data_IF_043687055000
#
_entry.id   IF_043687055000
#
_cell.length_a   1.000
_cell.length_b   1.000
_cell.length_c   1.000
_cell.angle_alpha   90.00
_cell.angle_beta   90.00
_cell.angle_gamma   90.00
#
_symmetry.space_group_name_H-M   'P 1'
#
loop_
_entity.id
_entity.type
_entity.pdbx_description
1 polymer ?
#
# COMPACT_ATOMS: atom_id res chain seq x y z
N UNK A 1 12.01 -16.79 -17.83
CA UNK A 1 11.00 -16.64 -19.17
C UNK A 1 10.19 -16.08 -18.04
N UNK A 2 9.81 -14.79 -17.69
CA UNK A 2 8.37 -14.47 -17.34
C UNK A 2 7.29 -15.16 -18.15
N UNK A 3 6.49 -15.94 -18.40
CA UNK A 3 5.09 -15.92 -18.87
C UNK A 3 4.24 -15.25 -18.23
N UNK A 4 3.63 -14.22 -18.91
CA UNK A 4 2.65 -13.12 -18.89
C UNK A 4 1.70 -14.22 -19.15
N UNK A 5 0.94 -14.11 -17.54
CA UNK A 5 -0.56 -14.64 -17.29
C UNK A 5 -1.05 -13.47 -17.65
N UNK A 6 -1.57 -12.99 -18.61
CA UNK A 6 -2.52 -11.93 -18.82
C UNK A 6 -4.25 -12.21 -18.95
N UNK A 7 -4.65 -13.01 -17.76
CA UNK A 7 -5.86 -13.16 -17.80
C UNK A 7 -6.45 -13.89 -16.24
N UNK A 8 -6.31 -12.23 -15.76
CA UNK A 8 -6.33 -12.21 -14.11
C UNK A 8 -7.65 -11.31 -14.28
N UNK A 9 -8.93 -11.56 -13.57
CA UNK A 9 -10.44 -10.78 -13.70
C UNK A 9 -9.76 -9.14 -13.37
N UNK A 10 -9.22 -8.82 -14.37
CA UNK A 10 -9.65 -7.04 -14.19
C UNK A 10 -10.62 -6.36 -14.01
N UNK A 11 -11.79 -6.31 -13.84
CA UNK A 11 -12.91 -5.53 -14.02
C UNK A 11 -12.52 -4.73 -15.34
N UNK A 12 -13.21 -4.92 -16.62
CA UNK A 12 -12.89 -4.11 -18.20
C UNK A 12 -13.37 -2.61 -17.76
N UNK A 13 -12.30 -1.77 -18.49
CA UNK A 13 -12.53 -0.40 -18.29
C UNK A 13 -14.19 0.01 -18.99
N UNK A 14 -14.67 -0.93 -20.02
CA UNK A 14 -16.08 -0.45 -20.48
C UNK A 14 -16.89 -1.08 -19.72
N UNK A 15 -16.60 -1.89 -19.16
CA UNK A 15 -18.06 -2.97 -17.85
C UNK A 15 -17.42 -1.89 -16.82
N UNK A 16 -16.77 -1.40 -16.09
CA UNK A 16 -17.37 -0.50 -15.37
C UNK A 16 -17.89 1.12 -15.75
N UNK A 17 -17.21 1.22 -17.25
CA UNK A 17 -18.08 2.92 -17.38
C UNK A 17 -19.64 2.09 -17.84
N UNK A 18 -19.57 1.04 -18.38
CA UNK A 18 -21.08 0.33 -18.63
C UNK A 18 -22.09 0.46 -17.12
N UNK A 19 -21.33 -0.15 -15.90
CA UNK A 19 -21.86 -0.01 -14.64
C UNK A 19 -22.67 1.64 -14.29
N UNK A 20 -21.91 2.04 -14.29
CA UNK A 20 -21.65 3.96 -14.33
C UNK A 20 -23.03 4.48 -15.14
N UNK A 21 -23.04 4.30 -16.20
CA UNK A 21 -23.93 4.45 -17.41
C UNK A 21 -25.10 4.27 -16.76
N UNK A 22 -25.77 3.03 -16.30
CA UNK A 22 -26.61 2.17 -16.18
C UNK A 22 -27.16 3.16 -14.65
N UNK A 23 -26.45 3.38 -13.76
CA UNK A 23 -26.74 4.53 -12.71
C UNK A 23 -27.04 5.89 -12.87
N UNK A 24 -26.80 5.93 -14.17
CA UNK A 24 -27.29 7.48 -15.19
C UNK A 24 -25.65 8.36 -14.54
N UNK A 25 -24.95 7.66 -14.39
CA UNK A 25 -23.17 8.06 -14.37
C UNK A 25 -22.67 8.47 -15.38
N UNK A 26 -22.14 9.36 -16.64
CA UNK A 26 -21.88 9.52 -17.40
C UNK A 26 -20.44 9.86 -17.59
N UNK A 27 -19.52 9.33 -18.25
CA UNK A 27 -17.55 9.39 -17.98
C UNK A 27 -16.94 8.86 -18.43
N UNK A 28 -15.97 9.15 -18.41
CA UNK A 28 -14.66 8.26 -18.70
C UNK A 28 -13.50 7.53 -18.06
N UNK A 29 -13.05 6.20 -18.15
CA UNK A 29 -11.92 5.96 -16.83
C UNK A 29 -10.56 6.81 -17.88
N UNK A 30 -9.49 7.36 -17.17
CA UNK A 30 -8.72 7.69 -17.96
C UNK A 30 -7.82 7.26 -17.54
N UNK A 31 -7.23 6.89 -16.39
CA UNK A 31 -6.19 5.83 -16.23
C UNK A 31 -6.44 4.35 -15.24
N UNK A 32 -5.78 3.41 -15.44
CA UNK A 32 -5.91 2.30 -14.57
C UNK A 32 -4.90 1.99 -13.91
N UNK A 33 -4.68 1.98 -12.46
CA UNK A 33 -3.27 1.72 -11.68
C UNK A 33 -3.51 0.29 -11.16
N UNK A 34 -2.58 -0.74 -11.41
CA UNK A 34 -2.85 -1.75 -10.78
C UNK A 34 -1.78 -2.22 -9.28
N UNK A 35 -2.42 -1.79 -8.23
CA UNK A 35 -1.67 -1.96 -7.01
C UNK A 35 -1.86 -3.49 -6.56
N UNK A 36 -1.07 -3.92 -5.76
CA UNK A 36 -0.79 -5.04 -5.33
C UNK A 36 -2.23 -6.16 -4.44
N UNK A 37 -2.75 -5.19 -4.23
CA UNK A 37 -4.04 -5.80 -3.38
C UNK A 37 -5.43 -4.76 -3.89
N UNK A 38 -5.50 -3.79 -4.65
CA UNK A 38 -6.43 -2.89 -5.16
C UNK A 38 -6.04 -2.51 -6.76
N UNK A 39 -7.38 -2.63 -7.91
CA UNK A 39 -7.31 -1.75 -8.73
C UNK A 39 -7.67 0.01 -8.63
N UNK A 40 -7.20 0.80 -8.84
CA UNK A 40 -7.05 1.85 -8.84
C UNK A 40 -7.67 2.04 -10.53
N UNK A 41 -8.91 2.61 -10.45
CA UNK A 41 -9.72 3.58 -11.92
C UNK A 41 -9.58 4.74 -11.57
N UNK A 42 -9.34 5.78 -12.06
CA UNK A 42 -9.72 7.17 -12.19
C UNK A 42 -10.62 7.69 -13.22
N UNK A 43 -11.39 7.65 -12.65
CA UNK A 43 -13.05 8.23 -13.79
C UNK A 43 -13.19 9.40 -13.76
N UNK A 44 -12.81 10.00 -14.71
CA UNK A 44 -13.62 11.34 -15.61
C UNK A 44 -15.35 11.17 -15.37
N UNK A 45 -16.16 11.79 -14.23
CA UNK A 45 -17.45 12.45 -14.79
C UNK A 45 -17.77 13.19 -15.83
N UNK A 46 -18.66 13.16 -16.46
CA UNK A 46 -19.33 14.44 -17.70
C UNK A 46 -19.51 15.29 -16.71
N UNK A 47 -19.26 16.92 -17.24
CA UNK A 47 -19.92 17.90 -16.98
C UNK A 47 -21.21 18.39 -15.84
N UNK A 48 -21.66 18.70 -15.22
CA UNK A 48 -22.24 18.37 -13.88
C UNK A 48 -23.08 17.64 -13.66
N UNK A 49 -22.22 16.20 -13.28
CA UNK A 49 -22.39 14.97 -12.47
C UNK A 49 -21.76 15.93 -11.07
N UNK A 50 -22.57 15.15 -10.13
CA UNK A 50 -22.16 15.04 -8.73
C UNK A 50 -21.10 14.37 -8.61
N UNK A 51 -20.04 14.51 -7.70
CA UNK A 51 -19.12 13.67 -7.35
C UNK A 51 -19.74 12.87 -5.78
N UNK A 52 -20.79 13.27 -5.26
CA UNK A 52 -21.68 12.69 -4.03
C UNK A 52 -22.43 11.76 -4.86
N UNK A 53 -23.32 11.73 -5.91
CA UNK A 53 -23.62 10.83 -6.69
C UNK A 53 -22.72 9.11 -6.69
N UNK A 54 -21.73 9.69 -7.04
CA UNK A 54 -21.03 8.49 -7.53
C UNK A 54 -20.28 7.62 -6.40
N UNK A 55 -20.09 8.73 -5.50
CA UNK A 55 -19.53 8.15 -3.81
C UNK A 55 -21.00 6.89 -3.37
N UNK A 56 -21.99 7.67 -3.37
CA UNK A 56 -23.16 7.04 -2.76
C UNK A 56 -23.90 5.34 -3.70
N UNK A 57 -22.73 5.30 -4.70
CA UNK A 57 -22.66 4.00 -5.73
C UNK A 57 -21.71 2.74 -5.47
N UNK A 58 -21.29 3.16 -4.08
CA UNK A 58 -19.99 2.36 -3.96
C UNK A 58 -20.80 0.91 -3.59
N UNK A 59 -21.67 0.58 -2.68
CA UNK A 59 -22.68 -1.08 -2.83
C UNK A 59 -22.86 -1.56 -3.82
N UNK A 60 -22.89 -0.79 -4.90
CA UNK A 60 -23.99 -0.84 -6.01
C UNK A 60 -23.01 -1.45 -7.10
N UNK A 61 -21.93 -0.56 -7.13
CA UNK A 61 -20.74 -1.13 -7.74
C UNK A 61 -20.00 -2.29 -7.29
N UNK A 62 -19.72 -2.22 -5.88
CA UNK A 62 -19.62 -3.86 -5.31
C UNK A 62 -19.99 -4.80 -5.84
N UNK A 63 -21.33 -5.01 -5.91
CA UNK A 63 -22.28 -5.67 -6.31
C UNK A 63 -22.00 -5.90 -7.71
N UNK A 64 -22.43 -5.02 -8.58
CA UNK A 64 -22.09 -5.17 -9.63
C UNK A 64 -20.66 -6.05 -10.44
N UNK A 65 -19.38 -5.01 -9.94
CA UNK A 65 -18.46 -5.92 -9.99
C UNK A 65 -17.88 -7.04 -9.51
N UNK A 66 -18.92 -7.71 -8.63
CA UNK A 66 -18.72 -9.03 -7.47
C UNK A 66 -17.61 -8.85 -6.74
N UNK A 67 -17.40 -7.30 -6.33
CA UNK A 67 -16.12 -7.51 -5.86
C UNK A 67 -16.03 -7.49 -4.62
N UNK A 68 -15.67 -7.58 -2.96
CA UNK A 68 -16.20 -7.34 -1.62
C UNK A 68 -16.66 -6.35 -1.25
N UNK A 69 -16.02 -4.93 -1.51
CA UNK A 69 -15.89 -3.68 -1.27
C UNK A 69 -15.82 -2.88 -2.53
N UNK A 70 -16.68 -1.90 -2.88
CA UNK A 70 -15.57 -0.89 -3.58
C UNK A 70 -15.88 0.71 -2.98
N UNK A 71 -14.20 1.64 -2.84
CA UNK A 71 -13.94 2.48 -2.27
C UNK A 71 -14.00 3.87 -3.41
N UNK A 72 -14.61 4.76 -3.20
CA UNK A 72 -14.60 5.89 -4.03
C UNK A 72 -14.53 7.22 -3.35
N UNK A 73 -13.39 7.64 -3.38
CA UNK A 73 -13.12 9.35 -3.61
C UNK A 73 -12.40 10.23 -4.20
N UNK A 74 -12.28 11.42 -4.06
CA UNK A 74 -11.60 12.31 -4.83
C UNK A 74 -10.40 12.12 -4.70
N UNK A 75 -9.95 12.80 -6.11
CA UNK A 75 -8.02 12.67 -6.27
C UNK A 75 -7.85 14.32 -6.29
N UNK A 76 -7.27 14.65 -4.98
CA UNK A 76 -6.75 15.48 -4.58
C UNK A 76 -6.18 16.27 -5.88
N UNK A 77 -6.29 17.77 -6.50
CA UNK A 77 -5.87 18.27 -7.70
C UNK A 77 -5.92 17.58 -9.10
N UNK A 78 -7.18 16.83 -8.93
CA UNK A 78 -7.78 16.15 -10.06
C UNK A 78 -8.73 16.35 -10.44
N UNK A 79 -9.50 16.26 -11.73
CA UNK A 79 -11.27 16.30 -12.14
C UNK A 79 -11.35 14.76 -12.00
N UNK A 80 -10.71 14.18 -11.48
CA UNK A 80 -11.05 12.16 -11.68
C UNK A 80 -11.52 11.73 -10.38
N UNK A 81 -12.39 11.19 -10.43
CA UNK A 81 -12.94 10.29 -8.80
C UNK A 81 -11.75 8.70 -8.93
N UNK A 82 -11.49 8.34 -7.64
CA UNK A 82 -10.86 7.06 -7.89
C UNK A 82 -11.70 6.23 -7.25
N UNK A 83 -11.69 5.15 -8.08
CA UNK A 83 -12.76 3.88 -7.76
C UNK A 83 -11.92 2.79 -7.32
N UNK A 84 -11.41 2.64 -6.57
CA UNK A 84 -10.57 1.49 -5.80
C UNK A 84 -11.48 0.05 -5.80
N UNK A 85 -11.05 -1.15 -6.70
CA UNK A 85 -11.63 -2.34 -6.43
C UNK A 85 -10.43 -3.50 -5.99
N UNK A 86 -11.16 -4.09 -4.81
CA UNK A 86 -10.23 -5.21 -4.20
C UNK A 86 -9.99 -6.09 -5.51
N UNK A 87 -8.33 -6.51 -5.86
CA UNK A 87 -8.46 -7.90 -6.10
C UNK A 87 -8.76 -9.02 -5.77
N UNK A 88 -9.22 -10.04 -6.74
CA UNK A 88 -9.26 -11.60 -6.45
C UNK A 88 -8.31 -12.04 -5.86
N UNK A 89 -6.97 -11.96 -6.40
CA UNK A 89 -5.95 -12.64 -5.89
C UNK A 89 -5.12 -11.35 -5.36
N UNK A 90 -4.53 -11.70 -4.08
CA UNK A 90 -3.57 -10.37 -3.48
C UNK A 90 -1.94 -10.89 -3.87
N UNK A 91 -1.34 -9.65 -4.49
CA UNK A 91 -0.04 -9.67 -4.69
C UNK A 91 0.80 -9.73 -3.36
N UNK A 92 2.06 -10.53 -3.44
CA UNK A 92 2.65 -10.22 -1.89
C UNK A 92 3.75 -9.25 -2.60
N UNK A 93 4.11 -8.55 -0.94
CA UNK A 93 5.02 -7.42 -1.27
C UNK A 93 6.44 -7.80 -0.56
N UNK A 94 7.57 -7.55 -1.56
CA UNK A 94 8.40 -8.23 -0.69
C UNK A 94 9.22 -6.77 -0.18
N UNK A 95 9.88 -7.08 1.06
CA UNK A 95 10.83 -6.43 1.33
C UNK A 95 12.00 -6.45 0.34
N UNK A 96 12.50 -7.21 0.10
CA UNK A 96 13.76 -6.72 -1.39
C UNK A 96 13.32 -6.05 -2.46
N UNK A 97 12.12 -5.98 -3.05
CA UNK A 97 12.37 -4.81 -3.45
C UNK A 97 12.12 -3.88 -3.69
N UNK A 98 11.73 -3.57 -2.29
CA UNK A 98 11.70 -1.88 -1.59
C UNK A 98 12.81 -1.58 -1.20
N UNK A 99 14.02 -2.43 -0.55
CA UNK A 99 14.80 -1.95 -0.16
C UNK A 99 16.28 -1.56 -1.40
N UNK A 100 15.65 -2.22 -2.64
CA UNK A 100 16.46 -2.47 -3.76
C UNK A 100 16.78 -0.52 -4.33
N UNK A 101 15.27 -0.33 -4.13
CA UNK A 101 14.46 0.72 -4.85
C UNK A 101 16.03 2.01 -4.63
N UNK A 102 15.89 3.22 -5.45
CA UNK A 102 16.71 4.30 -5.58
C UNK A 102 16.62 5.42 -4.39
N UNK A 103 14.87 5.20 -4.15
CA UNK A 103 14.80 5.81 -3.03
C UNK A 103 15.13 5.56 -1.63
N UNK A 104 14.99 3.73 -1.51
CA UNK A 104 15.72 3.64 -0.05
C UNK A 104 17.07 3.76 -0.12
N UNK A 105 17.92 3.97 -0.69
CA UNK A 105 19.66 3.91 -1.14
C UNK A 105 19.59 5.74 -1.10
N UNK A 106 18.79 6.30 -0.71
CA UNK A 106 19.25 8.29 -0.93
C UNK A 106 19.88 8.20 0.22
N UNK A 107 21.19 9.24 0.43
CA UNK A 107 22.06 9.40 1.32
C UNK A 107 21.18 10.28 1.90
N UNK A 108 20.65 11.17 1.73
CA UNK A 108 19.98 12.26 2.56
C UNK A 108 19.28 11.54 3.49
N UNK A 109 18.62 10.32 3.62
CA UNK A 109 17.78 9.99 4.08
C UNK A 109 18.71 8.98 5.83
N UNK A 110 18.17 9.58 6.51
CA UNK A 110 19.24 8.86 7.68
C UNK A 110 18.77 7.71 8.40
N UNK A 111 17.59 7.40 8.47
CA UNK A 111 16.71 6.55 8.87
C UNK A 111 15.88 5.93 7.91
N UNK A 112 16.22 4.99 6.93
CA UNK A 112 15.54 4.74 5.79
C UNK A 112 14.51 3.36 6.19
N UNK A 113 13.07 3.58 6.51
CA UNK A 113 12.48 2.12 6.49
C UNK A 113 11.59 2.12 4.87
N UNK A 114 11.55 0.78 4.64
CA UNK A 114 10.41 0.36 3.91
C UNK A 114 8.91 0.06 4.55
N UNK A 115 8.05 0.63 3.68
CA UNK A 115 7.04 0.53 4.10
C UNK A 115 5.91 -0.28 3.43
N UNK A 116 6.15 -0.03 2.10
CA UNK A 116 5.69 -1.30 0.74
C UNK A 116 5.22 -0.48 0.16
N UNK A 117 4.39 -0.57 -0.55
CA UNK A 117 3.47 -0.57 -2.31
C UNK A 117 2.39 0.26 -1.89
N UNK A 118 2.04 1.25 -2.68
CA UNK A 118 0.77 2.33 -2.66
C UNK A 118 -0.30 1.58 -2.91
N UNK A 119 -1.51 2.30 -3.37
CA UNK A 119 -2.49 1.62 -4.25
C UNK A 119 -1.81 1.52 -5.41
N UNK A 120 -1.41 2.37 -6.09
CA UNK A 120 -0.82 2.09 -7.30
C UNK A 120 0.49 1.21 -7.85
N UNK A 121 1.00 0.77 -6.65
CA UNK A 121 2.27 -0.20 -6.93
C UNK A 121 3.30 0.13 -6.64
N UNK A 122 2.95 1.70 -6.23
CA UNK A 122 4.62 2.57 -6.10
C UNK A 122 5.39 2.00 -4.70
N UNK A 123 6.76 1.62 -5.01
CA UNK A 123 7.13 1.58 -3.44
C UNK A 123 7.11 2.37 -2.71
N UNK A 124 7.00 2.75 -1.38
CA UNK A 124 7.07 3.79 -0.22
C UNK A 124 7.81 3.36 0.52
N UNK A 125 8.89 4.45 0.68
CA UNK A 125 9.86 4.39 1.55
C UNK A 125 9.56 6.01 2.38
N UNK A 126 10.04 5.35 3.81
CA UNK A 126 9.92 6.57 4.97
C UNK A 126 11.13 6.77 5.27
N UNK A 127 11.10 7.95 6.34
CA UNK A 127 12.42 8.44 7.49
C UNK A 127 12.43 8.24 8.67
N UNK A 128 12.71 7.16 9.36
CA UNK A 128 12.45 6.97 10.78
C UNK A 128 12.47 8.29 11.75
N UNK A 129 13.68 9.00 10.80
CA UNK A 129 14.30 9.85 12.02
C UNK A 129 13.47 11.47 12.25
N UNK A 130 12.85 11.18 10.94
CA UNK A 130 11.62 12.03 10.83
C UNK A 130 10.12 12.02 11.30
N UNK A 131 10.29 10.95 12.34
CA UNK A 131 9.16 10.72 13.10
C UNK A 131 9.49 9.85 14.30
N UNK A 132 10.44 10.65 15.21
CA UNK A 132 11.27 10.47 16.39
C UNK A 132 10.13 9.75 17.73
N UNK A 133 9.17 9.65 17.41
CA UNK A 133 7.72 8.71 18.25
C UNK A 133 7.33 8.09 17.22
N UNK A 134 6.99 7.61 16.70
CA UNK A 134 5.94 6.06 15.97
C UNK A 134 5.19 5.51 17.13
N UNK A 135 3.97 5.88 16.81
CA UNK A 135 2.92 4.88 17.39
C UNK A 135 2.40 3.79 15.96
N UNK A 136 2.63 2.46 16.50
CA UNK A 136 2.44 1.54 15.81
C UNK A 136 0.88 0.65 16.45
N UNK A 137 -0.24 0.68 15.92
CA UNK A 137 -1.24 0.33 16.55
C UNK A 137 -2.26 -0.90 15.43
N UNK A 138 -2.60 -2.06 15.74
CA UNK A 138 -3.28 -3.16 15.08
C UNK A 138 -4.00 -3.73 16.04
N UNK A 139 -5.13 -4.49 15.42
CA UNK A 139 -5.62 -6.08 16.07
C UNK A 139 -4.80 -6.94 15.48
N UNK A 140 -4.83 -8.13 16.16
CA UNK A 140 -4.39 -9.34 16.03
C UNK A 140 -4.48 -9.90 14.72
N UNK A 141 -3.11 -10.00 13.77
CA UNK A 141 -3.75 -9.94 12.49
C UNK A 141 -3.45 -9.44 11.23
N UNK A 142 -3.44 -7.89 12.03
CA UNK A 142 -3.57 -6.88 11.20
C UNK A 142 -1.73 -6.70 10.04
N UNK A 143 -1.02 -7.63 10.67
CA UNK A 143 0.32 -7.08 10.07
C UNK A 143 1.59 -5.99 10.68
N UNK A 144 1.08 -5.87 12.20
CA UNK A 144 1.70 -4.98 12.92
C UNK A 144 3.16 -5.42 13.37
N UNK A 145 2.95 -6.95 13.83
CA UNK A 145 4.41 -7.50 13.94
C UNK A 145 5.51 -7.39 13.04
N UNK A 146 5.12 -7.72 12.09
CA UNK A 146 5.49 -7.58 10.16
C UNK A 146 6.29 -6.40 9.99
N UNK A 147 5.11 -5.07 9.86
CA UNK A 147 5.55 -3.83 10.45
C UNK A 147 7.42 -3.44 11.02
N UNK A 148 6.97 -3.91 12.50
CA UNK A 148 8.07 -3.67 13.44
C UNK A 148 9.54 -4.75 12.71
N UNK A 149 9.55 -5.54 12.62
CA UNK A 149 10.23 -6.72 11.71
C UNK A 149 10.71 -5.87 10.25
N UNK A 150 9.70 -5.28 9.65
CA UNK A 150 10.37 -4.53 8.58
C UNK A 150 11.16 -3.42 8.39
N UNK A 151 11.00 -2.58 9.98
CA UNK A 151 11.65 -1.55 10.04
C UNK A 151 12.66 -2.06 10.75
N UNK A 152 13.34 -2.88 11.83
CA UNK A 152 14.84 -3.38 11.82
C UNK A 152 15.21 -4.16 11.08
N UNK A 153 14.76 -4.44 10.02
CA UNK A 153 15.41 -4.86 8.50
C UNK A 153 15.43 -4.08 7.86
N UNK A 154 15.10 -3.04 7.72
CA UNK A 154 15.67 -1.50 6.47
C UNK A 154 16.86 -1.23 7.42
N UNK A 155 16.66 -1.02 8.43
CA UNK A 155 17.96 -0.18 9.31
C UNK A 155 19.00 -1.35 9.75
N UNK A 156 18.67 -2.83 9.38
CA UNK A 156 19.91 -3.29 9.93
C UNK A 156 20.66 -3.28 8.25
N UNK A 157 20.22 -3.49 6.67
CA UNK A 157 20.59 -3.14 5.60
C UNK A 157 20.99 -1.96 5.51
N UNK A 158 20.63 -1.42 5.92
CA UNK A 158 21.12 -0.06 5.66
C UNK A 158 22.60 0.41 6.82
N UNK A 159 22.22 0.25 7.73
CA UNK A 159 23.35 0.68 8.55
C UNK A 159 24.25 -0.89 8.63
N UNK A 160 25.09 -0.25 9.50
CA UNK A 160 26.33 -1.20 10.10
C UNK A 160 26.23 -0.87 11.40
N UNK A 161 26.63 -1.90 12.34
CA UNK A 161 26.39 -1.47 13.78
C UNK A 161 27.23 -0.29 14.39
N UNK A 162 28.08 -0.02 13.89
CA UNK A 162 29.19 1.73 14.09
C UNK A 162 27.95 2.61 13.74
N UNK A 163 26.93 2.60 13.11
CA UNK A 163 26.07 3.61 12.37
C UNK A 163 24.77 3.85 12.75
N UNK A 164 24.33 2.58 13.31
CA UNK A 164 23.15 2.14 13.60
C UNK A 164 23.06 1.62 14.96
N UNK A 165 21.93 1.62 16.17
CA UNK A 165 22.19 0.71 17.49
C UNK A 165 20.93 0.84 17.76
N UNK A 166 20.36 -0.21 19.17
CA UNK A 166 18.78 -1.10 18.79
C UNK A 166 19.08 -0.85 20.25
N UNK A 167 18.26 -0.36 21.19
CA UNK A 167 17.39 -1.05 22.21
C UNK A 167 16.20 -1.55 22.30
N UNK A 168 15.79 -3.05 22.15
CA UNK A 168 14.74 -3.98 21.91
C UNK A 168 14.27 -3.95 23.25
N UNK A 169 12.65 -3.65 23.47
CA UNK A 169 11.85 -4.08 24.37
C UNK A 169 10.69 -5.20 24.20
N UNK A 170 10.70 -6.34 24.30
CA UNK A 170 9.63 -7.25 24.46
C UNK A 170 9.23 -7.65 25.75
N UNK A 171 8.42 -7.24 26.50
CA UNK A 171 7.94 -6.98 27.61
C UNK A 171 6.98 -9.00 27.48
N UNK A 172 6.64 -9.37 25.78
CA UNK A 172 6.00 -10.70 26.01
C UNK A 172 7.22 -11.65 25.73
N UNK A 173 8.29 -11.18 25.17
CA UNK A 173 9.58 -12.03 24.90
C UNK A 173 9.10 -13.05 23.47
N UNK A 174 8.67 -12.55 23.10
CA UNK A 174 7.36 -13.48 21.78
C UNK A 174 7.99 -12.82 20.11
N UNK A 175 8.33 -11.37 19.96
CA UNK A 175 8.43 -11.28 18.87
C UNK A 175 10.04 -10.84 18.49
N UNK A 176 10.42 -10.28 19.49
CA UNK A 176 11.79 -9.75 19.19
C UNK A 176 13.20 -10.59 19.61
N UNK A 177 13.02 -11.62 20.21
CA UNK A 177 13.92 -12.76 20.68
C UNK A 177 14.60 -13.16 19.60
N UNK A 178 14.18 -13.34 18.33
CA UNK A 178 14.75 -13.19 16.95
C UNK A 178 16.21 -12.51 16.69
N UNK A 179 15.98 -11.35 17.30
CA UNK A 179 17.51 -10.31 17.42
C UNK A 179 18.66 -10.64 18.60
N UNK A 180 18.15 -11.37 19.54
CA UNK A 180 19.02 -11.63 20.20
C UNK A 180 20.55 -11.54 19.95
N UNK A 181 21.58 -10.96 20.33
CA UNK A 181 22.94 -11.31 19.87
C UNK A 181 23.42 -10.74 18.95
N UNK A 182 22.70 -9.74 17.93
CA UNK A 182 23.15 -9.27 17.06
C UNK A 182 24.11 -8.08 16.99
N UNK A 183 24.99 -7.56 16.41
CA UNK A 183 25.92 -6.74 16.82
C UNK A 183 25.34 -5.15 17.28
N UNK A 184 23.94 -4.88 16.60
CA UNK A 184 23.45 -4.02 16.75
C UNK A 184 22.83 -3.61 17.84
N UNK A 185 22.31 -4.50 18.61
CA UNK A 185 22.14 -4.00 20.17
C UNK A 185 22.95 -3.47 21.48
N UNK A 186 22.86 -2.41 22.05
CA UNK A 186 23.15 -2.11 23.44
C UNK A 186 23.23 -3.33 24.44
N UNK A 187 22.29 -3.56 24.30
CA UNK A 187 22.12 -4.19 25.30
C UNK A 187 21.01 -5.56 25.26
N UNK A 188 20.85 -6.68 25.90
CA UNK A 188 19.91 -7.83 25.62
C UNK A 188 18.73 -7.40 25.67
N UNK A 189 17.95 -8.06 24.32
CA UNK A 189 16.46 -8.06 24.21
C UNK A 189 15.59 -7.81 25.86
#
# INVERSE_FOLDING_TARGET
ERQNNSNENSVDQDFLEKILLDFGVEGKIKKISHGPVVTLNEFEPAPGIKVSKIINLSEDIARNTSSESARIATIPGKNTVGIELPKSSRENVYLSEIISESNFQKKDIKLPIALGKDISGLPITGDLSSMPHLLIAGTTGSGKSICINTIILSLLYRHPPNKCKFILIDPKMLELSTYEGIPHLLCPV
#
